data_IF_423609564492
#
_entry.id   IF_423609564492
#
_cell.length_a   1.000
_cell.length_b   1.000
_cell.length_c   1.000
_cell.angle_alpha   90.00
_cell.angle_beta   90.00
_cell.angle_gamma   90.00
#
_symmetry.space_group_name_H-M   'P 1'
#
loop_
_entity.id
_entity.type
_entity.pdbx_description
1 polymer ?
#
# COMPACT_ATOMS: atom_id res chain seq x y z
N UNK A 1 -9.09 -12.50 8.27
CA UNK A 1 -9.93 -10.82 8.91
C UNK A 1 -11.65 -11.32 8.53
N UNK A 2 -12.01 -11.87 9.85
CA UNK A 2 -13.41 -12.74 9.56
C UNK A 2 -14.04 -10.74 9.32
N UNK A 3 -13.96 -9.67 10.28
CA UNK A 3 -14.68 -8.68 9.89
C UNK A 3 -13.90 -7.29 8.89
N UNK A 4 -13.48 -7.81 8.34
CA UNK A 4 -13.09 -6.69 7.37
C UNK A 4 -13.83 -6.66 6.08
N UNK A 5 -14.30 -5.23 5.99
CA UNK A 5 -14.94 -4.94 4.76
C UNK A 5 -14.05 -4.81 3.46
N UNK A 6 -13.93 -4.90 2.50
CA UNK A 6 -13.18 -4.74 1.16
C UNK A 6 -14.03 -4.42 -0.20
N UNK A 7 -13.73 -3.53 -0.55
CA UNK A 7 -14.09 -2.79 -1.94
C UNK A 7 -13.39 -2.94 -2.77
N UNK A 8 -13.60 -3.33 -3.72
CA UNK A 8 -12.46 -3.11 -5.32
C UNK A 8 -13.11 -2.37 -6.40
N UNK A 9 -11.98 -1.74 -6.81
CA UNK A 9 -12.79 -0.88 -7.79
C UNK A 9 -11.58 -1.22 -9.35
N UNK A 10 -12.86 -1.38 -10.55
CA UNK A 10 -11.72 -1.77 -11.28
C UNK A 10 -12.68 -1.66 -12.82
N UNK A 11 -11.52 -0.92 -13.37
CA UNK A 11 -12.50 0.11 -14.70
C UNK A 11 -12.56 -0.63 -16.20
N UNK A 12 -12.00 -1.61 -16.07
CA UNK A 12 -12.09 -2.94 -16.95
C UNK A 12 -13.47 -3.91 -16.55
N UNK A 13 -14.45 -3.78 -17.32
CA UNK A 13 -15.81 -4.71 -16.96
C UNK A 13 -15.46 -6.23 -17.56
N UNK A 14 -14.90 -5.84 -18.33
CA UNK A 14 -13.76 -7.83 -18.84
C UNK A 14 -12.94 -7.72 -17.77
N UNK A 15 -12.42 -7.76 -17.18
CA UNK A 15 -11.60 -7.77 -16.33
C UNK A 15 -12.03 -7.99 -15.06
N UNK A 16 -13.27 -7.97 -14.66
CA UNK A 16 -14.25 -7.92 -13.49
C UNK A 16 -15.21 -9.26 -13.84
N UNK A 17 -15.61 -9.74 -14.88
CA UNK A 17 -16.31 -10.84 -16.12
C UNK A 17 -15.03 -11.70 -15.46
N UNK A 18 -13.81 -12.00 -15.79
CA UNK A 18 -12.89 -12.59 -16.26
C UNK A 18 -12.69 -12.99 -14.29
N UNK A 19 -12.44 -12.19 -13.69
CA UNK A 19 -12.09 -12.34 -12.49
C UNK A 19 -13.35 -12.72 -11.85
N UNK A 20 -14.74 -12.86 -11.79
CA UNK A 20 -15.62 -13.31 -11.04
C UNK A 20 -15.91 -14.99 -11.60
N UNK A 21 -15.54 -15.17 -13.12
CA UNK A 21 -15.69 -16.55 -13.78
C UNK A 21 -14.32 -17.81 -13.49
N UNK A 22 -13.08 -17.46 -13.08
CA UNK A 22 -12.12 -18.02 -12.95
C UNK A 22 -11.50 -18.10 -11.92
N UNK A 23 -11.42 -16.95 -11.09
CA UNK A 23 -10.68 -16.43 -9.92
C UNK A 23 -11.61 -16.85 -8.53
N UNK A 24 -12.52 -17.36 -8.79
CA UNK A 24 -13.20 -18.10 -7.38
C UNK A 24 -14.11 -17.14 -6.14
N UNK A 25 -14.01 -15.92 -6.67
CA UNK A 25 -14.25 -14.61 -5.93
C UNK A 25 -15.47 -14.64 -5.30
N UNK A 26 -15.19 -14.57 -3.91
CA UNK A 26 -16.33 -14.71 -2.86
C UNK A 26 -17.78 -13.47 -3.44
N UNK A 27 -18.75 -14.30 -3.60
CA UNK A 27 -20.21 -13.33 -3.82
C UNK A 27 -20.08 -12.27 -3.16
N UNK A 28 -20.48 -11.08 -3.51
CA UNK A 28 -20.81 -9.65 -3.45
C UNK A 28 -21.56 -9.89 -2.44
N UNK A 29 -21.60 -9.22 -1.27
CA UNK A 29 -21.76 -8.76 0.66
C UNK A 29 -21.51 -7.54 1.06
N UNK A 30 -22.51 -7.12 1.74
CA UNK A 30 -22.20 -6.25 2.96
C UNK A 30 -20.65 -6.20 3.70
N UNK A 31 -19.59 -7.41 2.64
CA UNK A 31 -18.43 -7.27 3.12
C UNK A 31 -17.47 -7.30 1.91
N UNK A 32 -17.78 -7.47 0.62
CA UNK A 32 -17.20 -7.57 -0.79
C UNK A 32 -17.92 -6.99 -1.08
N UNK A 33 -17.34 -5.91 -1.58
CA UNK A 33 -18.32 -5.25 -2.93
C UNK A 33 -17.20 -4.90 -4.16
N UNK A 34 -17.37 -4.96 -5.70
CA UNK A 34 -17.18 -4.76 -6.73
C UNK A 34 -17.74 -3.82 -7.39
N UNK A 35 -16.80 -2.84 -7.88
CA UNK A 35 -17.80 -1.42 -7.99
C UNK A 35 -16.69 -1.09 -9.82
N UNK A 36 -17.86 -1.36 -10.81
CA UNK A 36 -16.78 -0.80 -12.05
C UNK A 36 -16.52 0.53 -12.27
N UNK A 37 -15.89 1.23 -12.24
CA UNK A 37 -15.59 2.58 -12.68
C UNK A 37 -14.04 3.44 -12.16
N UNK A 38 -13.31 4.12 -12.50
CA UNK A 38 -12.47 5.00 -12.61
C UNK A 38 -12.06 5.24 -11.39
N UNK A 39 -10.79 4.73 -10.36
CA UNK A 39 -10.38 4.82 -9.27
C UNK A 39 -9.97 6.50 -8.77
N UNK A 40 -9.69 7.00 -10.01
CA UNK A 40 -9.70 8.53 -9.05
C UNK A 40 -10.49 9.37 -8.91
N UNK A 41 -11.86 9.36 -9.91
CA UNK A 41 -12.95 9.75 -9.87
C UNK A 41 -14.08 9.30 -8.42
N UNK A 42 -14.15 8.01 -7.91
CA UNK A 42 -13.64 7.02 -7.17
C UNK A 42 -13.70 8.18 -5.66
N UNK A 43 -12.09 8.08 -5.59
CA UNK A 43 -11.06 8.68 -4.45
C UNK A 43 -11.81 10.25 -3.88
N UNK A 44 -11.66 10.63 -5.40
CA UNK A 44 -11.88 12.45 -4.99
C UNK A 44 -13.50 12.65 -4.83
N UNK A 45 -14.49 11.95 -4.79
CA UNK A 45 -15.96 12.27 -4.98
C UNK A 45 -16.33 11.32 -3.32
N UNK A 46 -15.62 10.06 -2.95
CA UNK A 46 -15.93 9.21 -1.89
C UNK A 46 -15.93 9.93 -0.11
N UNK A 47 -16.77 9.88 0.56
CA UNK A 47 -16.83 10.10 1.78
C UNK A 47 -16.50 9.15 2.98
N UNK A 48 -16.46 7.88 2.24
CA UNK A 48 -15.94 6.67 3.02
C UNK A 48 -14.10 6.42 2.73
N UNK A 49 -14.19 6.24 4.77
CA UNK A 49 -12.47 5.89 5.59
C UNK A 49 -12.20 4.67 5.07
N UNK A 50 -11.00 4.50 4.96
CA UNK A 50 -10.56 2.90 5.21
C UNK A 50 -9.28 2.83 5.70
N UNK A 51 -9.15 2.19 6.39
CA UNK A 51 -8.00 1.67 7.08
C UNK A 51 -7.13 0.97 6.45
N UNK A 52 -7.18 0.53 5.00
CA UNK A 52 -6.33 0.30 4.18
C UNK A 52 -6.58 0.98 2.65
N UNK A 53 -5.86 0.96 2.43
CA UNK A 53 -5.98 1.55 0.43
C UNK A 53 -4.69 1.17 -0.36
N UNK A 54 -5.17 0.14 -1.10
CA UNK A 54 -4.32 -0.04 -1.77
C UNK A 54 -4.25 0.17 -3.24
N UNK A 55 -3.63 0.65 -3.57
CA UNK A 55 -3.32 1.39 -5.43
C UNK A 55 -2.03 0.29 -6.10
N UNK A 56 -2.84 -0.41 -6.91
CA UNK A 56 -1.94 -1.35 -7.94
C UNK A 56 -2.67 -1.22 -9.31
N UNK A 57 -2.42 0.24 -9.92
CA UNK A 57 -3.40 0.25 -11.41
C UNK A 57 -2.21 0.51 -12.35
N UNK A 58 -1.82 -0.85 -12.56
CA UNK A 58 -0.98 -0.88 -13.77
C UNK A 58 -1.76 -0.72 -15.30
N UNK A 59 -0.64 -0.35 -16.43
CA UNK A 59 -1.42 -0.42 -17.76
C UNK A 59 -0.47 -1.06 -18.30
N UNK A 60 -0.19 -1.29 -19.95
CA UNK A 60 0.84 -2.13 -20.33
C UNK A 60 1.87 -1.10 -20.61
N UNK A 61 2.13 -0.27 -20.05
CA UNK A 61 3.43 0.97 -20.19
C UNK A 61 4.21 1.74 -18.78
N UNK A 62 2.79 0.76 -17.86
CA UNK A 62 3.84 1.19 -16.40
C UNK A 62 2.44 1.44 -15.76
N UNK A 63 2.71 2.61 -15.00
CA UNK A 63 1.52 3.42 -13.76
C UNK A 63 1.23 4.88 -14.52
N UNK A 64 -0.03 4.87 -14.91
CA UNK A 64 -0.82 6.20 -15.87
C UNK A 64 -0.08 7.28 -14.98
N UNK A 65 0.07 8.17 -15.27
CA UNK A 65 0.59 9.65 -14.81
C UNK A 65 -0.37 10.15 -14.14
N UNK A 66 -1.86 10.06 -14.18
CA UNK A 66 -2.58 10.38 -13.31
C UNK A 66 -2.69 9.81 -11.80
N UNK A 67 -2.12 8.42 -11.59
CA UNK A 67 -1.80 7.66 -10.48
C UNK A 67 -0.86 8.53 -9.71
N UNK A 68 0.25 9.25 -10.26
CA UNK A 68 0.93 9.48 -9.77
C UNK A 68 1.54 11.02 -9.50
N UNK A 69 0.05 11.84 -9.48
CA UNK A 69 0.49 13.38 -9.13
C UNK A 69 0.33 13.73 -7.80
N UNK A 70 0.35 14.82 -7.67
CA UNK A 70 0.19 15.09 -6.23
C UNK A 70 -0.98 15.00 -5.50
N UNK A 71 -2.00 15.55 -6.26
CA UNK A 71 -3.47 15.37 -5.97
C UNK A 71 -3.66 14.48 -5.81
N UNK A 72 -3.33 13.24 -6.67
CA UNK A 72 -3.84 12.17 -6.44
C UNK A 72 -3.70 11.23 -4.84
N UNK A 73 -2.41 11.91 -4.83
CA UNK A 73 -1.95 11.08 -3.49
C UNK A 73 -2.34 12.21 -1.93
N UNK A 74 -2.79 13.06 -2.48
CA UNK A 74 -3.51 14.01 -1.50
C UNK A 74 -5.14 13.85 -1.14
N UNK A 75 -5.76 13.45 -2.30
CA UNK A 75 -6.95 12.41 -2.67
C UNK A 75 -6.69 10.99 -2.04
N UNK A 76 -5.81 10.40 -1.74
CA UNK A 76 -5.88 8.82 -1.34
C UNK A 76 -5.32 8.97 0.39
N UNK A 77 -4.69 10.29 0.47
CA UNK A 77 -4.28 10.35 2.24
C UNK A 77 -5.82 11.12 2.54
N UNK A 78 -6.57 11.59 2.36
CA UNK A 78 -7.79 12.18 2.60
C UNK A 78 -9.46 11.23 2.44
N UNK A 79 -8.91 9.98 2.07
CA UNK A 79 -9.82 8.81 1.96
C UNK A 79 -9.08 7.83 3.43
N UNK A 80 -7.98 8.13 3.67
CA UNK A 80 -7.65 7.29 5.03
C UNK A 80 -8.42 7.81 6.04
N UNK A 81 -8.72 6.73 6.99
CA UNK A 81 -8.97 6.81 8.71
C UNK A 81 -7.85 7.32 9.09
N UNK A 82 -7.81 7.86 10.60
CA UNK A 82 -6.66 8.68 11.16
C UNK A 82 -5.81 7.59 11.52
N UNK A 83 -5.82 6.01 11.64
CA UNK A 83 -5.11 5.12 11.70
C UNK A 83 -4.31 4.66 10.51
N UNK A 84 -5.30 5.13 9.59
CA UNK A 84 -4.82 4.29 8.06
C UNK A 84 -3.69 4.16 7.27
N UNK A 85 -3.64 3.27 6.17
CA UNK A 85 -2.06 2.95 5.75
C UNK A 85 -2.77 3.19 4.05
N UNK A 86 -1.69 3.83 3.40
CA UNK A 86 -1.97 4.18 1.51
C UNK A 86 -0.75 2.89 1.25
N UNK A 87 -0.59 2.05 0.38
CA UNK A 87 0.21 1.28 -0.32
C UNK A 87 -0.15 1.43 -1.60
N UNK A 88 0.84 1.74 -2.15
CA UNK A 88 1.25 1.87 -3.53
C UNK A 88 2.33 0.46 -4.19
N UNK A 89 2.02 0.18 -5.39
CA UNK A 89 3.11 -0.32 -6.55
C UNK A 89 3.37 0.23 -7.41
N UNK A 90 4.70 0.70 -7.02
CA UNK A 90 5.51 1.47 -8.10
C UNK A 90 6.46 0.55 -9.26
N UNK A 91 6.72 0.76 -10.23
CA UNK A 91 7.27 0.19 -11.34
C UNK A 91 8.78 0.66 -11.11
N UNK A 92 9.60 -0.27 -10.46
CA UNK A 92 11.01 0.06 -9.79
C UNK A 92 12.26 0.26 -11.18
N UNK A 93 11.80 0.01 -11.90
CA UNK A 93 12.31 0.55 -13.54
C UNK A 93 12.25 1.99 -14.31
N UNK A 94 10.81 2.40 -13.72
CA UNK A 94 10.60 3.38 -13.93
C UNK A 94 11.31 4.81 -13.30
N UNK A 95 12.59 5.97 -14.63
CA UNK A 95 13.28 6.94 -14.11
C UNK A 95 12.31 7.54 -13.08
N UNK A 96 11.03 7.62 -13.14
CA UNK A 96 10.09 8.83 -12.77
C UNK A 96 10.00 8.22 -11.24
N UNK A 97 10.38 7.16 -10.67
CA UNK A 97 9.73 6.22 -9.93
C UNK A 97 10.19 7.07 -8.57
N UNK A 98 11.34 8.02 -8.35
CA UNK A 98 12.29 8.49 -7.40
C UNK A 98 10.81 10.24 -7.31
N UNK A 99 10.65 10.77 -8.20
CA UNK A 99 9.73 11.61 -8.00
C UNK A 99 8.30 11.45 -7.40
N UNK A 100 8.27 10.18 -7.68
CA UNK A 100 6.81 10.11 -7.38
C UNK A 100 6.46 9.43 -5.38
N UNK A 101 8.08 8.22 -5.44
CA UNK A 101 7.93 8.54 -4.09
C UNK A 101 8.48 9.55 -3.10
N UNK A 102 9.18 10.56 -3.43
CA UNK A 102 8.91 12.10 -3.07
C UNK A 102 7.72 13.12 -2.91
N UNK A 103 6.90 12.71 -3.83
CA UNK A 103 5.66 13.08 -3.78
C UNK A 103 4.81 12.62 -2.45
N UNK A 104 4.77 11.21 -1.95
CA UNK A 104 4.24 10.59 -1.05
C UNK A 104 4.65 11.12 0.06
N UNK A 105 5.91 11.35 -0.10
CA UNK A 105 6.65 11.36 1.06
C UNK A 105 6.59 13.07 1.85
N UNK A 106 6.29 13.80 0.92
CA UNK A 106 5.55 15.24 0.95
C UNK A 106 4.29 14.96 1.62
N UNK A 107 3.52 14.68 0.98
CA UNK A 107 1.82 13.93 1.30
C UNK A 107 1.77 13.37 2.37
N UNK A 108 2.54 12.59 3.33
CA UNK A 108 2.35 11.59 4.13
C UNK A 108 3.28 12.42 5.34
N UNK A 109 3.91 13.55 5.52
CA UNK A 109 4.45 13.96 6.03
C UNK A 109 5.84 13.08 6.94
N UNK A 110 6.29 12.84 5.81
CA UNK A 110 8.10 11.75 6.01
C UNK A 110 7.27 10.14 6.17
N UNK A 111 5.94 9.89 6.83
CA UNK A 111 5.57 9.03 7.73
C UNK A 111 5.69 8.24 6.42
N UNK A 112 6.34 7.47 5.63
CA UNK A 112 6.70 6.44 4.69
C UNK A 112 7.53 5.99 4.54
N UNK A 113 7.57 4.50 4.50
CA UNK A 113 8.36 3.46 4.10
C UNK A 113 8.08 2.71 2.49
N UNK A 114 9.15 2.07 2.14
CA UNK A 114 8.87 1.49 1.16
C UNK A 114 10.42 0.47 1.19
N UNK A 115 9.75 -0.64 0.13
CA UNK A 115 10.53 -1.34 -0.10
C UNK A 115 11.00 -2.24 -1.57
N UNK A 116 12.13 -2.45 -2.01
CA UNK A 116 12.13 -2.97 -3.35
C UNK A 116 11.98 -4.52 -3.41
N UNK A 117 11.49 -4.81 -4.36
CA UNK A 117 11.67 -6.66 -4.68
C UNK A 117 13.05 -6.80 -5.06
N UNK A 118 13.40 -8.09 -4.94
CA UNK A 118 15.01 -8.99 -4.85
C UNK A 118 15.97 -8.79 -6.35
N UNK A 119 14.79 -8.14 -7.61
CA UNK A 119 15.36 -8.29 -9.19
C UNK A 119 14.68 -6.74 -9.12
N UNK A 120 15.00 -6.21 -10.55
CA UNK A 120 14.58 -4.94 -11.25
C UNK A 120 13.03 -5.35 -11.18
N UNK A 121 12.50 -4.86 -10.38
CA UNK A 121 11.16 -4.80 -10.04
C UNK A 121 10.50 -3.46 -9.50
N UNK A 122 9.54 -4.11 -8.55
CA UNK A 122 8.32 -3.16 -7.82
C UNK A 122 8.74 -2.76 -6.94
N UNK A 123 8.52 -1.26 -6.72
CA UNK A 123 8.94 -0.80 -5.18
C UNK A 123 7.48 -1.01 -4.67
N UNK A 124 7.36 -1.25 -3.73
CA UNK A 124 5.92 -1.08 -2.54
C UNK A 124 6.14 0.13 -1.87
N UNK A 125 5.36 1.32 -2.06
CA UNK A 125 5.56 2.05 -0.67
C UNK A 125 4.50 2.06 -0.07
N UNK A 126 4.54 2.74 1.78
CA UNK A 126 3.55 2.80 2.62
C UNK A 126 3.82 4.03 3.03
N UNK A 127 1.93 4.52 2.78
CA UNK A 127 1.99 5.84 3.04
C UNK A 127 1.41 5.87 4.83
N UNK A 128 1.83 6.43 6.21
CA UNK A 128 1.10 6.17 7.04
C UNK A 128 0.07 7.83 7.40
N UNK A 129 -1.28 7.54 7.68
CA UNK A 129 -2.10 8.52 8.04
C UNK A 129 -1.55 9.17 9.58
N UNK A 130 -0.79 8.38 10.28
CA UNK A 130 -0.22 8.98 11.70
C UNK A 130 1.00 8.75 12.04
N UNK A 131 1.62 9.22 12.96
CA UNK A 131 2.80 9.51 13.51
C UNK A 131 3.66 7.92 14.01
N UNK A 132 4.24 7.66 12.75
CA UNK A 132 4.89 5.83 13.33
C UNK A 132 5.93 6.10 14.60
N UNK A 133 5.58 5.57 15.64
CA UNK A 133 6.25 5.22 16.88
C UNK A 133 7.45 4.72 16.54
N UNK A 134 8.35 5.01 17.38
CA UNK A 134 9.75 4.97 17.49
C UNK A 134 9.86 3.14 18.29
N UNK A 135 9.99 2.23 17.17
CA UNK A 135 9.93 0.49 17.86
C UNK A 135 11.31 0.15 17.74
N UNK A 136 11.44 -0.66 19.09
CA UNK A 136 12.68 -1.33 19.48
C UNK A 136 12.70 -2.78 18.18
N UNK A 137 13.49 -3.16 17.41
CA UNK A 137 13.67 -4.29 16.19
C UNK A 137 13.21 -5.20 16.68
N UNK A 138 13.98 -5.60 18.58
CA UNK A 138 13.77 -6.75 19.09
C UNK A 138 11.94 -6.69 19.45
N UNK A 139 11.23 -5.62 20.04
CA UNK A 139 9.95 -6.24 20.41
C UNK A 139 9.21 -6.77 19.06
N UNK A 140 9.89 -6.16 17.80
CA UNK A 140 8.87 -6.09 16.59
C UNK A 140 9.06 -7.80 15.96
N UNK A 141 10.59 -8.21 15.90
CA UNK A 141 10.67 -9.33 15.59
C UNK A 141 9.68 -10.72 16.19
N UNK A 142 9.40 -10.43 17.83
CA UNK A 142 9.30 -10.96 18.92
C UNK A 142 7.58 -11.33 18.37
N UNK A 143 6.68 -9.82 18.31
CA UNK A 143 5.32 -9.73 17.43
C UNK A 143 5.49 -10.55 16.03
N UNK A 144 6.21 -10.61 15.44
CA UNK A 144 6.04 -10.78 14.11
C UNK A 144 6.20 -12.24 13.67
N UNK A 145 7.14 -13.01 14.73
CA UNK A 145 7.32 -14.59 15.34
C UNK A 145 5.95 -15.31 15.96
N UNK A 146 5.35 -14.24 16.60
CA UNK A 146 3.60 -14.86 17.08
C UNK A 146 3.33 -14.54 15.72
N UNK A 147 2.31 -13.95 15.33
CA UNK A 147 1.82 -14.03 14.15
C UNK A 147 2.42 -15.02 12.88
N UNK A 148 3.58 -15.07 12.30
CA UNK A 148 3.87 -16.19 11.93
C UNK A 148 3.03 -17.67 12.22
N UNK A 149 3.47 -18.01 13.30
CA UNK A 149 2.95 -18.85 13.64
C UNK A 149 1.28 -18.93 13.59
N UNK A 150 0.92 -17.67 14.15
CA UNK A 150 -0.89 -17.57 14.46
C UNK A 150 -1.15 -17.70 12.67
N UNK A 151 -0.72 -17.42 11.84
CA UNK A 151 -1.21 -16.93 10.33
C UNK A 151 -0.40 -18.00 9.41
N UNK A 152 0.56 -18.94 9.36
CA UNK A 152 1.58 -19.31 8.95
C UNK A 152 2.20 -18.80 7.61
N UNK A 153 2.63 -17.52 8.00
CA UNK A 153 2.96 -17.01 6.90
C UNK A 153 4.70 -16.54 7.11
N UNK A 154 5.57 -16.14 6.18
CA UNK A 154 6.85 -15.46 6.52
C UNK A 154 6.91 -14.40 6.80
N UNK A 155 6.97 -13.66 7.96
CA UNK A 155 6.76 -12.50 8.00
C UNK A 155 8.20 -11.95 8.61
N UNK A 156 9.22 -12.82 9.12
CA UNK A 156 10.37 -12.27 9.16
C UNK A 156 11.49 -12.04 8.35
N UNK A 157 11.15 -13.51 7.05
CA UNK A 157 11.52 -12.64 5.91
C UNK A 157 11.55 -11.36 5.12
N UNK A 158 10.35 -10.97 5.22
CA UNK A 158 10.16 -9.94 4.91
C UNK A 158 10.41 -8.80 5.69
N UNK A 159 10.27 -8.47 6.68
CA UNK A 159 11.03 -7.92 7.68
C UNK A 159 11.97 -7.92 7.52
N UNK A 160 12.90 -8.46 7.33
CA UNK A 160 14.38 -8.62 7.39
C UNK A 160 14.95 -8.29 5.81
N UNK A 161 13.90 -8.60 4.52
CA UNK A 161 14.33 -7.63 3.80
C UNK A 161 13.88 -5.75 3.55
N UNK A 162 12.93 -5.93 4.51
CA UNK A 162 12.74 -4.20 4.72
C UNK A 162 13.78 -3.62 5.45
N UNK A 163 14.61 -4.02 6.59
CA UNK A 163 15.59 -3.84 7.13
C UNK A 163 16.43 -3.60 6.07
N UNK A 164 16.62 -4.14 5.10
CA UNK A 164 18.32 -4.47 4.20
C UNK A 164 17.72 -3.43 3.41
N UNK A 165 16.77 -3.28 2.89
CA UNK A 165 16.17 -2.55 1.44
C UNK A 165 15.77 -1.41 1.70
N UNK A 166 15.26 -0.87 2.70
CA UNK A 166 14.64 0.07 2.60
C UNK A 166 15.40 1.29 2.99
N UNK A 167 15.26 2.50 2.31
CA UNK A 167 16.31 3.52 2.57
C UNK A 167 15.30 4.13 2.96
N UNK A 168 15.20 4.18 4.48
CA UNK A 168 14.88 5.15 5.38
C UNK A 168 15.25 6.33 5.00
N UNK A 169 14.80 7.85 5.06
CA UNK A 169 15.19 8.67 4.53
C UNK A 169 16.34 9.11 6.12
N UNK A 170 17.60 9.57 5.27
CA UNK A 170 18.63 9.88 6.39
C UNK A 170 18.24 10.69 7.51
N UNK A 171 17.52 11.40 7.63
CA UNK A 171 16.78 12.60 8.71
C UNK A 171 15.76 11.55 9.52
N UNK A 172 17.09 11.39 10.58
CA UNK A 172 17.00 11.51 11.81
C UNK A 172 15.86 10.29 12.61
N UNK A 173 14.80 9.83 11.58
CA UNK A 173 13.64 9.00 12.91
C UNK A 173 14.23 7.52 12.16
N UNK A 174 14.73 6.44 12.76
CA UNK A 174 15.53 5.57 12.60
C UNK A 174 13.99 4.55 12.85
N UNK A 175 13.21 4.15 12.34
CA UNK A 175 12.15 3.65 12.95
C UNK A 175 12.35 2.50 13.96
N UNK A 176 13.35 1.99 13.68
CA UNK A 176 14.38 1.27 14.77
C UNK A 176 15.71 2.14 15.36
N UNK A 177 15.55 1.17 16.59
CA UNK A 177 16.42 2.16 17.21
C UNK A 177 17.29 0.47 17.77
N UNK A 178 18.35 0.71 16.94
CA UNK A 178 19.73 -0.25 16.60
C UNK A 178 19.84 -0.39 18.68
N UNK A 179 19.77 -1.05 19.47
CA UNK A 179 20.41 -1.73 20.53
C UNK A 179 21.79 -1.78 20.26
#
# INVERSE_FOLDING_TARGET
FTKSKLTVLEINPQVINIAKHFFRLPKESSRFKIIEGDGINYIASTDCKYDLFLSDAFEEYGLPETFCTLTYFESCKKILSDDGIFVINLWGSDPKTPIYINRIMDVFNQQVFYVQSDKPGNIIVFGFNYLLPSLKESAVKKKLKLLERKFNLKLMLYFNRLIKNSSIHPSDNALFNKE
#
